data_IF_535137548111
#
_entry.id   IF_535137548111
#
_cell.length_a   1.000
_cell.length_b   1.000
_cell.length_c   1.000
_cell.angle_alpha   90.00
_cell.angle_beta   90.00
_cell.angle_gamma   90.00
#
_symmetry.space_group_name_H-M   'P 1'
#
loop_
_entity.id
_entity.type
_entity.pdbx_description
1 polymer ?
#
# COMPACT_ATOMS: atom_id res chain seq x y z
N UNK A 1 -26.59 21.77 60.51
CA UNK A 1 -26.00 20.40 59.67
C UNK A 1 -25.07 20.27 58.64
N UNK A 2 -23.99 19.78 58.91
CA UNK A 2 -22.97 20.16 57.89
C UNK A 2 -22.94 18.59 57.34
N UNK A 3 -22.72 18.56 55.54
CA UNK A 3 -22.75 17.97 54.81
C UNK A 3 -21.64 16.91 54.94
N UNK A 4 -21.83 15.56 55.48
CA UNK A 4 -20.63 14.67 55.49
C UNK A 4 -20.17 13.92 54.00
N UNK A 5 -18.92 14.14 53.82
CA UNK A 5 -18.41 13.44 52.39
C UNK A 5 -19.02 12.00 52.54
N UNK A 6 -18.78 12.07 51.19
CA UNK A 6 -20.19 11.08 50.37
C UNK A 6 -18.71 9.51 50.00
N UNK A 7 -17.57 10.07 50.27
CA UNK A 7 -16.35 8.92 50.22
C UNK A 7 -15.06 9.59 51.78
N UNK A 8 -15.42 8.47 52.45
CA UNK A 8 -14.20 8.69 53.34
C UNK A 8 -12.80 8.68 53.48
N UNK A 9 -12.76 7.79 52.14
CA UNK A 9 -11.08 7.87 51.75
C UNK A 9 -11.11 8.27 50.11
N UNK A 10 -9.87 7.98 49.84
CA UNK A 10 -9.42 8.43 48.99
C UNK A 10 -9.53 7.63 47.45
N UNK A 11 -9.54 5.52 47.97
CA UNK A 11 -9.47 4.84 47.44
C UNK A 11 -11.14 4.15 47.30
N UNK A 12 -12.16 4.72 48.04
CA UNK A 12 -13.49 4.54 48.48
C UNK A 12 -14.09 5.57 46.71
N UNK A 13 -13.37 6.76 46.75
CA UNK A 13 -13.71 7.66 45.94
C UNK A 13 -13.06 7.20 44.38
N UNK A 14 -12.29 6.37 44.48
CA UNK A 14 -11.31 6.20 43.06
C UNK A 14 -12.43 4.43 42.54
N UNK A 15 -12.68 3.90 43.99
CA UNK A 15 -13.70 2.44 43.10
C UNK A 15 -15.12 2.89 42.94
N UNK A 16 -15.83 3.76 43.88
CA UNK A 16 -16.68 4.38 43.08
C UNK A 16 -16.83 5.29 41.83
N UNK A 17 -15.94 5.93 41.47
CA UNK A 17 -16.10 6.37 40.28
C UNK A 17 -16.02 5.15 39.30
N UNK A 18 -14.91 4.24 39.47
CA UNK A 18 -14.44 2.80 38.26
C UNK A 18 -15.61 2.25 38.33
N UNK A 19 -16.51 2.18 39.58
CA UNK A 19 -17.84 1.42 39.24
C UNK A 19 -19.29 2.31 38.66
N UNK A 20 -19.24 3.68 38.62
CA UNK A 20 -19.58 4.80 37.43
C UNK A 20 -19.36 4.91 36.26
N UNK A 21 -18.13 4.59 36.38
CA UNK A 21 -17.53 4.38 34.86
C UNK A 21 -18.05 2.95 33.99
N UNK A 22 -17.85 2.33 34.82
CA UNK A 22 -17.93 0.68 34.10
C UNK A 22 -19.92 0.71 33.85
N UNK A 23 -20.64 1.49 34.91
CA UNK A 23 -22.43 1.37 34.64
C UNK A 23 -22.55 2.20 33.46
N UNK A 24 -21.35 3.47 33.18
CA UNK A 24 -21.81 4.12 32.04
C UNK A 24 -21.98 3.52 30.72
N UNK A 25 -20.56 2.82 30.65
CA UNK A 25 -19.89 2.21 29.61
C UNK A 25 -20.87 0.71 28.76
N UNK A 26 -21.74 0.67 30.22
CA UNK A 26 -23.00 -0.48 29.72
C UNK A 26 -24.05 0.80 28.62
N UNK A 27 -24.23 1.27 29.18
CA UNK A 27 -25.28 2.24 28.53
C UNK A 27 -25.10 2.58 26.94
N UNK A 28 -26.66 2.78 26.28
CA UNK A 28 -26.45 3.21 24.59
C UNK A 28 -25.56 4.04 24.85
N UNK A 29 -25.97 5.33 25.67
CA UNK A 29 -25.42 6.58 25.53
C UNK A 29 -23.59 5.97 25.99
N UNK A 30 -23.00 5.38 26.42
CA UNK A 30 -21.62 4.70 26.55
C UNK A 30 -20.93 4.03 25.59
N UNK A 31 -22.26 3.19 24.75
CA UNK A 31 -21.68 2.72 23.68
C UNK A 31 -21.46 3.24 22.54
N UNK A 32 -22.15 4.49 22.32
CA UNK A 32 -22.42 5.29 21.77
C UNK A 32 -21.11 6.55 21.16
N UNK A 33 -20.64 6.98 22.52
CA UNK A 33 -19.49 7.43 22.72
C UNK A 33 -18.05 6.95 22.64
N UNK A 34 -18.39 5.38 22.76
CA UNK A 34 -17.16 4.56 22.26
C UNK A 34 -17.05 4.60 20.72
N UNK A 35 -18.09 4.21 20.61
CA UNK A 35 -18.21 3.97 18.63
C UNK A 35 -17.71 5.39 18.26
N UNK A 36 -17.84 6.67 18.61
CA UNK A 36 -17.29 7.65 17.93
C UNK A 36 -16.05 8.26 18.20
N UNK A 37 -15.81 7.50 19.24
CA UNK A 37 -14.35 7.65 19.06
C UNK A 37 -13.45 7.11 18.96
N UNK A 38 -13.82 5.67 18.60
CA UNK A 38 -13.24 4.37 17.80
C UNK A 38 -13.25 4.73 16.31
N UNK A 39 -14.17 5.79 16.02
CA UNK A 39 -14.57 6.03 14.66
C UNK A 39 -13.69 7.40 14.38
N UNK A 40 -13.47 8.03 15.53
CA UNK A 40 -12.62 9.76 15.15
C UNK A 40 -11.10 8.68 15.01
N UNK A 41 -10.94 7.60 15.95
CA UNK A 41 -9.31 7.27 15.58
C UNK A 41 -9.18 6.27 14.56
N UNK A 42 -9.99 5.73 14.09
CA UNK A 42 -10.51 4.97 12.85
C UNK A 42 -9.77 5.94 11.88
N UNK A 43 -11.06 7.07 11.46
CA UNK A 43 -10.32 8.17 10.65
C UNK A 43 -9.15 8.39 10.66
N UNK A 44 -8.33 9.16 11.92
CA UNK A 44 -7.28 9.53 11.98
C UNK A 44 -6.24 8.66 11.69
N UNK A 45 -6.52 7.72 12.04
CA UNK A 45 -5.36 6.02 11.27
C UNK A 45 -5.28 6.00 10.03
N UNK A 46 -6.83 6.48 9.38
CA UNK A 46 -7.07 6.20 7.57
C UNK A 46 -6.18 7.53 7.29
N UNK A 47 -6.81 9.06 7.99
CA UNK A 47 -5.84 9.66 6.93
C UNK A 47 -4.38 10.19 7.12
N UNK A 48 -3.65 9.15 8.54
CA UNK A 48 -2.47 9.23 8.13
C UNK A 48 -1.92 8.52 7.28
N UNK A 49 -2.67 7.05 7.18
CA UNK A 49 -2.26 6.35 6.20
C UNK A 49 -2.00 6.83 4.47
N UNK A 50 -2.87 7.93 4.48
CA UNK A 50 -3.19 8.53 3.13
C UNK A 50 -2.07 9.48 2.70
N UNK A 51 -1.77 10.00 4.06
CA UNK A 51 -0.74 11.29 3.65
C UNK A 51 0.70 10.65 4.10
N UNK A 52 2.05 10.84 3.38
CA UNK A 52 3.40 10.34 3.63
C UNK A 52 4.31 11.44 3.14
N UNK A 53 4.79 11.84 3.80
CA UNK A 53 5.95 13.18 3.76
C UNK A 53 5.11 14.26 3.07
N UNK A 54 3.88 14.43 3.63
CA UNK A 54 2.87 15.72 2.81
C UNK A 54 2.54 15.68 1.45
N UNK A 55 2.82 14.14 0.70
CA UNK A 55 2.46 13.81 -0.23
C UNK A 55 0.84 13.27 -0.15
N UNK A 56 -0.30 13.30 -0.72
CA UNK A 56 -1.83 12.46 -0.40
C UNK A 56 -1.67 11.23 -1.70
N UNK A 57 -1.71 10.39 -0.37
CA UNK A 57 -1.58 8.92 -1.21
C UNK A 57 -3.08 8.62 -1.48
N UNK A 58 -3.70 8.21 -2.56
CA UNK A 58 -5.37 7.93 -2.74
C UNK A 58 -6.30 6.42 -2.24
N UNK A 59 -7.11 6.45 -1.55
CA UNK A 59 -7.41 5.52 -0.82
C UNK A 59 -7.70 4.16 -1.76
N UNK A 60 -8.04 4.38 -3.09
CA UNK A 60 -8.42 3.44 -4.08
C UNK A 60 -6.79 3.17 -4.50
N UNK A 61 -5.15 3.73 -4.18
CA UNK A 61 -4.25 3.12 -4.56
C UNK A 61 -3.75 2.19 -3.49
N UNK A 62 -4.11 2.44 -2.59
CA UNK A 62 -3.94 2.00 -1.17
C UNK A 62 -4.72 0.81 -1.14
N UNK A 63 -5.94 0.33 -1.20
CA UNK A 63 -6.66 -0.13 -1.79
C UNK A 63 -6.65 -1.31 -2.98
N UNK A 64 -5.84 -1.42 -4.08
CA UNK A 64 -4.83 -1.71 -4.66
C UNK A 64 -4.14 -2.24 -4.49
N UNK A 65 -3.03 -2.13 -3.66
CA UNK A 65 -1.77 -2.35 -3.21
C UNK A 65 -2.04 -3.58 -2.48
N UNK A 66 -2.89 -3.53 -1.95
CA UNK A 66 -3.21 -4.54 -0.74
C UNK A 66 -3.79 -5.62 -1.42
N UNK A 67 -4.14 -5.97 -2.88
CA UNK A 67 -4.07 -6.70 -3.59
C UNK A 67 -3.07 -7.98 -4.07
N UNK A 68 -3.30 -9.34 -3.71
CA UNK A 68 -2.23 -10.23 -3.93
C UNK A 68 -2.27 -10.61 -5.34
N UNK A 69 -1.43 -10.01 -6.37
CA UNK A 69 -0.39 -10.03 -7.85
C UNK A 69 -0.26 -11.51 -7.94
N UNK A 70 -0.73 -11.77 -9.00
CA UNK A 70 -0.16 -13.57 -9.53
C UNK A 70 1.30 -13.07 -10.48
N UNK A 71 1.87 -13.83 -9.99
CA UNK A 71 3.02 -13.78 -11.13
C UNK A 71 3.46 -15.55 -11.74
N UNK A 72 3.83 -15.73 -12.74
CA UNK A 72 3.82 -17.09 -13.16
C UNK A 72 5.27 -17.19 -13.38
N UNK A 73 5.97 -18.29 -12.00
CA UNK A 73 7.54 -18.25 -12.43
C UNK A 73 7.71 -19.24 -13.17
N UNK A 74 6.96 -19.76 -14.24
CA UNK A 74 7.77 -20.28 -15.69
C UNK A 74 7.93 -19.20 -16.24
N UNK A 75 7.63 -18.28 -15.93
CA UNK A 75 8.27 -16.90 -17.54
C UNK A 75 9.42 -16.80 -16.67
N UNK A 76 10.94 -17.05 -17.59
CA UNK A 76 12.07 -16.68 -16.81
C UNK A 76 12.85 -15.66 -17.45
N UNK A 77 12.31 -15.42 -18.85
CA UNK A 77 12.87 -14.38 -20.04
C UNK A 77 12.37 -12.99 -19.64
N UNK A 78 13.28 -11.55 -20.08
CA UNK A 78 12.57 -10.33 -19.69
C UNK A 78 11.75 -10.36 -20.48
N UNK A 79 10.45 -9.09 -19.98
CA UNK A 79 9.35 -8.82 -20.67
C UNK A 79 8.63 -7.65 -20.45
N UNK A 80 7.57 -7.42 -20.97
CA UNK A 80 6.77 -5.62 -20.96
C UNK A 80 6.90 -5.33 -19.57
N UNK A 81 7.40 -4.49 -19.25
CA UNK A 81 7.48 -3.66 -18.09
C UNK A 81 6.25 -2.46 -17.73
N UNK A 82 5.33 -2.38 -18.98
CA UNK A 82 4.59 -1.37 -19.12
C UNK A 82 4.19 0.09 -18.27
N UNK A 83 5.79 0.58 -18.59
CA UNK A 83 6.39 2.16 -18.16
C UNK A 83 6.58 2.28 -16.63
N UNK A 84 5.78 1.03 -16.07
CA UNK A 84 5.87 1.57 -14.53
C UNK A 84 7.17 1.81 -13.81
N UNK A 85 8.41 1.42 -14.43
CA UNK A 85 10.09 1.78 -13.51
C UNK A 85 10.53 2.63 -13.96
N UNK A 86 10.14 3.07 -14.64
CA UNK A 86 11.22 4.76 -15.87
C UNK A 86 10.54 5.71 -16.17
N UNK A 87 10.69 6.97 -14.94
CA UNK A 87 10.47 8.06 -15.35
C UNK A 87 10.08 8.42 -16.82
N UNK A 88 9.33 9.06 -17.40
CA UNK A 88 8.29 9.29 -16.91
C UNK A 88 7.10 8.81 -16.08
N UNK A 89 7.03 7.38 -16.67
CA UNK A 89 6.18 6.11 -15.37
C UNK A 89 4.74 6.21 -16.31
N UNK A 90 5.15 6.69 -17.79
CA UNK A 90 4.08 6.80 -18.22
C UNK A 90 3.39 5.06 -18.69
N UNK A 91 2.23 4.69 -18.96
CA UNK A 91 1.73 3.27 -19.05
C UNK A 91 2.18 2.91 -20.38
N UNK A 92 2.43 2.31 -20.94
CA UNK A 92 2.99 1.58 -22.01
C UNK A 92 2.19 0.36 -22.20
N UNK A 93 1.02 0.19 -22.92
CA UNK A 93 0.30 -1.19 -23.52
C UNK A 93 1.39 -2.14 -24.03
N UNK A 94 1.93 -3.29 -23.52
CA UNK A 94 2.50 -4.30 -24.20
C UNK A 94 1.37 -4.89 -25.24
N UNK A 95 2.12 -5.72 -26.43
CA UNK A 95 1.05 -5.83 -27.59
C UNK A 95 1.52 -7.41 -26.64
N UNK A 96 0.12 -7.78 -26.69
CA UNK A 96 0.07 -8.93 -25.53
C UNK A 96 -0.06 -10.32 -26.47
N UNK A 97 0.02 -10.17 -27.69
CA UNK A 97 0.25 -11.45 -28.40
C UNK A 97 1.45 -11.78 -29.44
N UNK A 98 2.73 -10.91 -28.23
CA UNK A 98 3.96 -11.13 -28.43
C UNK A 98 3.89 -12.11 -26.99
N UNK A 99 3.21 -12.34 -26.18
CA UNK A 99 3.70 -12.83 -24.69
C UNK A 99 3.42 -14.72 -24.84
N UNK A 100 4.57 -14.61 -24.15
CA UNK A 100 5.17 -16.42 -24.34
C UNK A 100 3.83 -16.99 -23.99
N UNK A 101 3.31 -17.78 -24.76
CA UNK A 101 2.63 -18.82 -24.32
C UNK A 101 3.00 -20.14 -23.94
N UNK A 102 2.43 -20.02 -22.82
CA UNK A 102 3.36 -21.75 -21.64
C UNK A 102 3.11 -22.87 -22.62
N UNK A 103 3.39 -23.65 -23.56
CA UNK A 103 3.04 -24.75 -24.14
C UNK A 103 3.16 -25.77 -23.44
N UNK A 104 1.98 -26.21 -22.86
CA UNK A 104 1.85 -27.78 -21.70
C UNK A 104 0.57 -28.48 -22.35
N UNK A 105 0.48 -28.70 -23.38
CA UNK A 105 -0.73 -29.28 -24.11
C UNK A 105 -2.02 -29.06 -23.40
N UNK A 106 -3.23 -29.08 -23.79
CA UNK A 106 -4.56 -28.86 -23.71
C UNK A 106 -5.13 -28.24 -22.11
N UNK A 107 -4.30 -29.42 -20.86
CA UNK A 107 -4.23 -28.98 -19.50
C UNK A 107 -3.54 -27.41 -19.33
N UNK A 108 -2.05 -27.29 -19.73
CA UNK A 108 -1.79 -25.78 -19.93
C UNK A 108 -1.78 -24.50 -20.01
N UNK A 109 -2.93 -25.34 -21.13
CA UNK A 109 -3.48 -23.86 -21.59
C UNK A 109 -4.41 -23.09 -20.93
N UNK A 110 -5.21 -24.15 -19.98
CA UNK A 110 -6.38 -23.68 -18.83
C UNK A 110 -5.91 -23.58 -17.49
N UNK A 111 -4.45 -23.06 -17.47
CA UNK A 111 -4.13 -22.86 -16.06
C UNK A 111 -3.80 -21.59 -16.04
N UNK A 112 -4.24 -21.20 -14.93
CA UNK A 112 -4.33 -19.57 -14.33
C UNK A 112 -2.99 -19.35 -14.67
N UNK A 113 -1.70 -19.87 -14.29
CA UNK A 113 -0.25 -19.34 -14.35
C UNK A 113 0.36 -19.06 -16.05
N UNK A 114 -0.84 -19.57 -16.63
CA UNK A 114 -0.56 -19.46 -18.13
C UNK A 114 -1.00 -18.32 -18.99
N UNK A 115 -1.93 -17.67 -17.63
CA UNK A 115 -2.88 -16.18 -17.98
C UNK A 115 -1.85 -15.17 -18.45
N UNK A 116 -2.47 -13.96 -19.15
CA UNK A 116 -1.86 -12.92 -19.51
C UNK A 116 -1.66 -12.07 -18.09
N UNK A 117 -2.58 -12.02 -16.70
CA UNK A 117 -2.14 -11.39 -15.33
C UNK A 117 -0.86 -11.84 -15.12
N UNK A 118 -0.79 -13.55 -14.92
CA UNK A 118 -0.05 -14.11 -14.28
C UNK A 118 1.88 -13.58 -15.22
N UNK A 119 1.77 -13.85 -16.62
CA UNK A 119 2.39 -13.80 -17.36
C UNK A 119 3.23 -12.10 -16.77
N UNK A 120 2.27 -11.06 -17.62
CA UNK A 120 2.89 -9.88 -17.09
C UNK A 120 3.05 -9.80 -15.45
N UNK A 121 2.39 -10.52 -14.13
CA UNK A 121 2.64 -10.22 -13.03
C UNK A 121 4.13 -10.94 -13.23
N UNK A 122 5.02 -11.70 -13.89
CA UNK A 122 6.29 -12.59 -13.98
C UNK A 122 6.97 -11.15 -14.01
N UNK A 123 6.83 -10.74 -15.30
CA UNK A 123 7.91 -9.73 -14.89
C UNK A 123 7.83 -8.45 -14.47
N UNK A 124 6.74 -7.67 -13.79
CA UNK A 124 7.09 -6.83 -12.80
C UNK A 124 7.40 -7.06 -11.08
N UNK A 125 6.98 -8.67 -11.18
CA UNK A 125 7.73 -9.36 -9.92
C UNK A 125 9.07 -9.23 -9.87
N UNK A 126 9.91 -9.83 -11.21
CA UNK A 126 11.28 -9.62 -10.97
C UNK A 126 12.11 -8.59 -11.18
N UNK A 127 11.01 -7.15 -11.96
CA UNK A 127 11.83 -6.00 -11.77
C UNK A 127 11.63 -5.19 -10.09
N UNK A 128 10.71 -5.68 -9.48
CA UNK A 128 10.87 -5.09 -7.95
C UNK A 128 11.50 -5.78 -7.13
N UNK A 129 12.12 -7.18 -7.38
CA UNK A 129 13.22 -8.21 -6.61
C UNK A 129 14.60 -7.12 -7.27
N UNK A 130 14.66 -6.82 -8.34
CA UNK A 130 15.71 -6.16 -8.93
C UNK A 130 16.21 -4.81 -8.91
N UNK A 131 14.84 -4.26 -8.48
CA UNK A 131 15.41 -2.35 -7.57
C UNK A 131 15.22 -2.87 -6.70
N UNK A 132 14.44 -3.79 -5.64
CA UNK A 132 14.62 -4.01 -4.15
C UNK A 132 16.64 -3.86 -3.69
N UNK A 133 17.40 -4.84 -4.54
CA UNK A 133 18.53 -5.07 -4.43
C UNK A 133 19.47 -3.59 -4.81
N UNK A 134 19.24 -3.30 -5.72
CA UNK A 134 19.58 -1.23 -6.39
C UNK A 134 19.45 -0.63 -5.28
N UNK A 135 17.90 -0.50 -4.27
CA UNK A 135 17.85 0.28 -3.33
C UNK A 135 18.92 0.07 -2.10
N UNK A 136 18.42 -1.36 -1.82
CA UNK A 136 19.50 -1.47 -0.44
C UNK A 136 21.44 -1.55 -0.73
N UNK A 137 21.60 -1.47 -2.07
CA UNK A 137 22.75 -1.05 -2.15
C UNK A 137 22.92 0.19 -2.14
N UNK A 138 22.39 1.08 -2.78
CA UNK A 138 22.29 2.66 -2.96
C UNK A 138 21.92 3.08 -1.51
N UNK A 139 20.89 2.64 -0.86
CA UNK A 139 20.60 3.46 0.51
C UNK A 139 21.14 2.50 1.96
N UNK A 140 22.15 1.70 1.35
CA UNK A 140 23.66 1.24 2.63
C UNK A 140 24.67 1.84 2.62
N UNK A 141 24.87 2.58 1.38
CA UNK A 141 26.46 2.93 0.84
C UNK A 141 26.69 4.05 2.25
N UNK A 142 28.21 4.09 2.86
CA UNK A 142 28.56 4.45 3.87
C UNK A 142 28.30 6.55 3.76
N UNK A 143 27.97 6.73 2.32
CA UNK A 143 28.48 8.29 2.33
C UNK A 143 26.71 9.36 1.73
N UNK A 144 25.67 8.42 2.03
CA UNK A 144 24.40 8.26 1.52
C UNK A 144 23.81 9.76 3.09
N UNK A 145 22.97 10.71 2.55
CA UNK A 145 22.96 11.66 2.79
C UNK A 145 21.32 11.40 3.14
N UNK A 146 20.71 11.00 4.11
CA UNK A 146 19.30 10.92 4.35
C UNK A 146 18.12 11.70 3.56
N UNK A 147 18.13 12.89 3.83
CA UNK A 147 17.38 14.06 3.14
C UNK A 147 17.43 14.31 2.05
N UNK A 148 18.54 14.07 1.19
CA UNK A 148 18.99 14.10 -0.17
C UNK A 148 18.09 12.65 -0.81
N UNK A 149 18.25 11.68 -0.35
CA UNK A 149 17.22 10.81 -0.56
C UNK A 149 15.46 10.76 -0.40
N UNK A 150 15.70 11.59 0.66
CA UNK A 150 13.89 11.59 0.99
C UNK A 150 13.44 12.33 0.10
N UNK A 151 14.45 12.89 -0.24
CA UNK A 151 13.56 14.10 -1.46
C UNK A 151 13.55 13.55 -2.74
N UNK A 152 14.83 12.38 -3.29
CA UNK A 152 14.77 11.56 -4.25
C UNK A 152 13.27 10.83 -4.45
N UNK A 153 13.24 9.98 -3.18
CA UNK A 153 11.92 8.85 -3.00
C UNK A 153 10.86 9.96 -3.05
N UNK A 154 10.66 11.11 -2.34
CA UNK A 154 9.31 12.10 -2.52
C UNK A 154 9.20 12.18 -3.72
N UNK A 155 10.33 12.77 -4.92
CA UNK A 155 9.93 13.09 -6.09
C UNK A 155 9.21 12.10 -6.87
N UNK A 156 9.91 11.09 -6.80
CA UNK A 156 9.76 9.83 -7.69
C UNK A 156 8.27 8.97 -7.05
N UNK A 157 7.64 9.35 -5.81
CA UNK A 157 6.29 8.55 -5.38
C UNK A 157 5.53 9.88 -6.20
N UNK A 158 5.97 10.99 -5.57
CA UNK A 158 5.10 12.15 -6.19
C UNK A 158 4.49 11.76 -8.24
N UNK A 159 5.73 11.66 -8.77
CA UNK A 159 5.63 11.56 -10.24
C UNK A 159 4.93 10.10 -10.76
N UNK A 160 5.58 8.95 -9.94
CA UNK A 160 4.41 7.78 -10.23
C UNK A 160 2.86 7.71 -9.85
N UNK A 161 2.69 9.02 -8.80
CA UNK A 161 1.20 8.80 -8.38
C UNK A 161 0.52 9.64 -9.55
N UNK A 162 0.95 10.74 -10.08
CA UNK A 162 0.57 11.51 -11.05
C UNK A 162 0.31 10.36 -12.13
N UNK A 163 1.31 9.67 -12.47
CA UNK A 163 1.18 8.93 -14.11
C UNK A 163 0.27 7.49 -13.25
N UNK A 164 0.07 7.04 -12.05
CA UNK A 164 -1.23 6.05 -11.81
C UNK A 164 -2.69 6.84 -11.97
N UNK A 165 -2.52 8.24 -11.63
CA UNK A 165 -3.73 8.91 -11.81
C UNK A 165 -4.15 8.72 -13.20
N UNK A 166 -3.33 9.45 -13.80
CA UNK A 166 -3.60 9.45 -15.26
C UNK A 166 -4.10 8.25 -15.88
N UNK A 167 -3.42 7.14 -15.74
CA UNK A 167 -3.92 5.97 -16.13
C UNK A 167 -4.95 5.49 -15.58
N UNK A 168 -5.50 5.43 -14.40
CA UNK A 168 -7.20 5.55 -13.93
C UNK A 168 -7.90 6.41 -14.24
N UNK A 169 -7.78 7.55 -14.54
CA UNK A 169 -8.33 8.51 -15.26
C UNK A 169 -8.96 8.30 -16.71
N UNK A 170 -7.75 7.46 -17.85
CA UNK A 170 -7.81 6.56 -18.95
C UNK A 170 -8.51 5.99 -19.23
N UNK A 171 -9.22 5.45 -18.07
CA UNK A 171 -9.90 4.05 -17.79
C UNK A 171 -11.33 3.74 -18.45
N UNK A 172 -11.67 3.41 -19.75
CA UNK A 172 -12.98 3.75 -20.29
C UNK A 172 -13.76 2.02 -19.81
N UNK A 173 -15.26 2.29 -19.77
CA UNK A 173 -15.69 1.09 -19.09
C UNK A 173 -15.96 0.06 -20.52
N UNK A 174 -15.87 0.96 -21.29
CA UNK A 174 -16.22 -0.48 -22.69
C UNK A 174 -14.46 -1.02 -23.46
N UNK A 175 -13.40 -0.37 -23.03
CA UNK A 175 -12.13 -0.73 -23.78
C UNK A 175 -11.77 -2.33 -23.99
N UNK A 176 -11.72 -2.80 -25.57
CA UNK A 176 -10.98 -3.60 -25.34
C UNK A 176 -9.67 -3.34 -24.77
N UNK A 177 -9.10 -4.30 -23.82
CA UNK A 177 -7.84 -4.42 -23.08
C UNK A 177 -7.68 -3.71 -21.53
N UNK A 178 -9.07 -3.85 -21.14
CA UNK A 178 -9.35 -3.39 -19.01
C UNK A 178 -8.63 -3.85 -18.78
N UNK A 179 -8.35 -5.38 -19.45
CA UNK A 179 -7.58 -6.53 -18.22
C UNK A 179 -6.21 -5.22 -18.12
N UNK A 180 -5.74 -5.41 -19.30
CA UNK A 180 -3.71 -5.03 -18.99
C UNK A 180 -4.05 -3.93 -18.05
N UNK A 181 -4.87 -3.05 -18.46
CA UNK A 181 -4.68 -1.68 -17.29
C UNK A 181 -4.79 -1.67 -16.06
N UNK A 182 -5.73 -2.89 -15.84
CA UNK A 182 -5.86 -3.33 -14.39
C UNK A 182 -4.56 -3.99 -13.78
N UNK A 183 -4.05 -4.35 -14.43
CA UNK A 183 -2.42 -5.59 -14.15
C UNK A 183 -2.08 -4.52 -13.52
N UNK A 184 -1.92 -3.05 -15.08
CA UNK A 184 -1.04 -1.84 -15.00
C UNK A 184 -1.18 -0.89 -13.31
N UNK A 185 -2.73 -0.51 -13.07
CA UNK A 185 -3.02 -0.22 -11.76
C UNK A 185 -2.81 -0.87 -10.81
N UNK A 186 -3.03 -1.73 -10.58
CA UNK A 186 -3.14 -2.69 -9.76
C UNK A 186 -0.95 -3.32 -9.23
N UNK A 187 -0.33 -3.46 -9.97
CA UNK A 187 1.35 -3.11 -10.00
C UNK A 187 1.74 -1.66 -9.89
N UNK A 188 1.33 -0.69 -10.54
CA UNK A 188 1.49 0.50 -10.20
C UNK A 188 1.16 1.38 -8.53
N UNK A 189 0.25 0.52 -7.99
CA UNK A 189 0.16 0.45 -6.93
C UNK A 189 0.83 0.05 -5.78
N UNK A 190 0.83 -1.34 -6.11
CA UNK A 190 2.32 -2.14 -5.59
C UNK A 190 3.17 -1.64 -5.43
N UNK A 191 4.21 -0.82 -6.17
CA UNK A 191 4.98 -0.28 -6.54
C UNK A 191 5.22 0.77 -5.41
N UNK A 192 4.20 1.81 -5.81
CA UNK A 192 4.68 3.19 -4.84
C UNK A 192 4.56 2.87 -3.39
N UNK A 193 3.39 1.73 -2.86
CA UNK A 193 3.62 1.46 -1.76
C UNK A 193 4.27 0.49 -1.02
N UNK A 194 5.36 -0.05 -1.97
CA UNK A 194 6.64 -0.63 -1.63
C UNK A 194 7.85 0.35 -1.21
N UNK A 195 7.58 1.16 -2.06
CA UNK A 195 8.78 2.49 -1.99
C UNK A 195 8.24 2.92 -0.65
N UNK A 196 7.08 3.47 -0.42
CA UNK A 196 6.83 4.61 0.16
C UNK A 196 7.03 3.53 1.77
N UNK A 197 6.89 1.96 1.71
CA UNK A 197 6.95 1.32 3.32
C UNK A 197 8.71 1.07 3.58
N UNK A 198 9.57 0.90 1.86
CA UNK A 198 10.82 0.80 2.39
C UNK A 198 11.36 1.94 3.07
N UNK A 199 11.19 2.87 2.48
CA UNK A 199 11.68 4.05 2.71
C UNK A 199 11.34 4.40 4.58
N UNK A 200 10.03 4.05 4.66
CA UNK A 200 9.28 4.22 6.29
C UNK A 200 10.16 3.31 7.17
N UNK A 201 10.54 2.21 6.97
CA UNK A 201 11.27 1.21 7.49
C UNK A 201 12.99 1.90 7.83
N UNK A 202 13.62 2.22 6.21
CA UNK A 202 15.19 2.86 6.49
C UNK A 202 15.05 3.94 6.92
N UNK A 203 14.06 4.80 7.29
CA UNK A 203 13.86 5.81 8.54
C UNK A 203 13.67 5.71 10.39
N UNK A 204 12.89 4.72 9.95
CA UNK A 204 12.46 3.95 11.59
C UNK A 204 13.95 3.57 12.04
N UNK A 205 14.18 2.29 11.56
CA UNK A 205 14.85 1.22 12.05
C UNK A 205 16.43 1.55 11.20
N UNK A 206 16.89 2.48 10.46
CA UNK A 206 18.13 2.77 9.97
C UNK A 206 18.58 1.53 9.24
N UNK A 207 19.86 1.18 9.26
CA UNK A 207 21.01 0.25 8.44
C UNK A 207 19.81 -1.11 8.93
N UNK A 208 19.13 -1.17 9.91
CA UNK A 208 18.58 -2.59 10.32
C UNK A 208 17.48 -2.90 10.13
N UNK A 209 16.89 -1.65 9.35
CA UNK A 209 15.27 -2.10 8.80
C UNK A 209 15.47 -2.75 7.23
N UNK A 210 16.73 -3.26 6.75
CA UNK A 210 16.71 -4.49 5.84
C UNK A 210 16.87 -5.64 6.25
#
# INVERSE_FOLDING_TARGET
MGRRSKYLTADAKRAAKKAQAQLYRQTEKGKEARRRENKKQTDKQRARKLTWVGVLILLELYTRSQKTLRASFAVQDPGPLMGLWTSPYEFAMPDVSLLPTIDGGNRAKASIWNSCVAVLGAYQYGEVIETGWRCFEQWTADHLVLDEVEVQVKEEVVERLEAWVCLADSMTEDGRDVEVVEIGLDWGAKIIRMLVEEWEMRKDDGDAGY
#
